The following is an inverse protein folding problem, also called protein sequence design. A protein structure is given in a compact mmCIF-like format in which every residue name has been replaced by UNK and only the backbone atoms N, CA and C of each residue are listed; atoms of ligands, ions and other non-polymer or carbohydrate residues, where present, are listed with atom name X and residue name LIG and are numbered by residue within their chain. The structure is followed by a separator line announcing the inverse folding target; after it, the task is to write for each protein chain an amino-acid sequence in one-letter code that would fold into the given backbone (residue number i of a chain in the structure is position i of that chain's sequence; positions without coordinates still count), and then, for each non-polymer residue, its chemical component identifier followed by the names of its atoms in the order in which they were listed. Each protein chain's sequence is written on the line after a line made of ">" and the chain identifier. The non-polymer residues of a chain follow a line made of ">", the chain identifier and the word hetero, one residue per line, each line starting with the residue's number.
data_IF_023375735217
#
_entry.id   IF_023375735217
#
_cell.length_a   1.000
_cell.length_b   1.000
_cell.length_c   1.000
_cell.angle_alpha   90.00
_cell.angle_beta   90.00
_cell.angle_gamma   90.00
#
_symmetry.space_group_name_H-M   'P 1'
#
loop_
_entity.id
_entity.type
_entity.pdbx_description
1 polymer ?
#
# COMPACT_ATOMS: atom_id res chain seq x y z
N UNK A 1 -16.18 -8.19 8.37
CA UNK A 1 -17.18 -6.33 8.80
C UNK A 1 -16.43 -5.47 8.05
N UNK A 2 -16.73 -4.25 7.64
CA UNK A 2 -16.44 -3.23 6.62
C UNK A 2 -15.09 -2.47 8.08
N UNK A 3 -13.93 -2.60 7.24
CA UNK A 3 -13.12 -1.52 8.17
C UNK A 3 -13.59 -0.09 7.59
N UNK A 4 -13.76 0.75 9.01
CA UNK A 4 -13.24 1.78 8.64
C UNK A 4 -12.25 2.73 7.88
N UNK A 5 -12.68 3.65 7.02
CA UNK A 5 -11.43 4.75 6.06
C UNK A 5 -10.50 4.69 6.98
N UNK A 6 -10.68 5.43 8.38
CA UNK A 6 -9.56 5.68 9.43
C UNK A 6 -8.52 4.45 9.67
N UNK A 7 -9.51 3.42 9.64
CA UNK A 7 -8.74 1.84 9.79
C UNK A 7 -7.79 1.32 8.74
N UNK A 8 -8.84 1.74 7.78
CA UNK A 8 -7.79 1.58 6.16
C UNK A 8 -6.68 2.03 5.86
N UNK A 9 -6.17 3.69 6.33
CA UNK A 9 -5.21 4.35 6.38
C UNK A 9 -4.21 3.84 7.16
N UNK A 10 -4.62 3.34 8.37
CA UNK A 10 -3.39 2.84 9.42
C UNK A 10 -3.02 1.59 8.77
N UNK A 11 -4.08 0.51 7.99
CA UNK A 11 -3.58 -0.55 7.43
C UNK A 11 -2.54 -0.34 6.23
N UNK A 12 -2.76 0.67 5.51
CA UNK A 12 -2.13 1.10 4.53
C UNK A 12 -0.95 1.36 4.88
N UNK A 13 -0.23 2.28 5.86
CA UNK A 13 0.50 2.85 6.48
C UNK A 13 1.50 1.48 6.30
N UNK A 14 0.84 0.81 7.65
CA UNK A 14 1.51 -0.29 8.22
C UNK A 14 2.39 -1.30 7.14
N UNK A 15 1.43 -1.20 5.88
CA UNK A 15 1.72 -2.55 4.95
C UNK A 15 3.02 -1.46 4.50
N UNK A 16 2.96 -0.46 4.26
CA UNK A 16 3.99 0.16 3.28
C UNK A 16 5.56 0.46 4.14
N UNK A 17 5.34 0.79 5.56
CA UNK A 17 6.14 0.56 6.51
C UNK A 17 7.23 -0.56 6.74
N UNK A 18 6.13 -1.80 6.40
CA UNK A 18 6.29 -3.46 6.45
C UNK A 18 7.36 -3.88 4.89
N UNK A 19 6.57 -3.15 3.78
CA UNK A 19 7.48 -3.52 2.76
C UNK A 19 8.92 -2.78 2.67
N UNK A 20 8.72 -1.97 3.04
CA UNK A 20 10.07 -1.08 3.35
C UNK A 20 11.11 -1.87 4.23
N UNK A 21 10.77 -1.57 5.08
CA UNK A 21 11.61 -2.93 6.00
C UNK A 21 12.06 -4.15 5.39
N UNK A 22 11.05 -5.01 4.31
CA UNK A 22 11.61 -5.92 3.79
C UNK A 22 12.32 -5.60 3.21
N UNK A 23 12.34 -4.61 1.99
CA UNK A 23 12.90 -4.56 0.97
C UNK A 23 14.25 -3.77 1.41
N UNK A 24 14.56 -3.24 2.33
CA UNK A 24 15.85 -2.86 3.10
C UNK A 24 16.75 -3.90 3.84
N UNK A 25 16.19 -4.89 4.21
CA UNK A 25 16.94 -6.37 4.46
C UNK A 25 17.57 -6.95 3.65
N UNK A 26 17.77 -6.84 2.04
CA UNK A 26 18.62 -7.55 1.55
C UNK A 26 18.44 -8.44 1.30
N UNK A 27 17.38 -9.45 1.85
CA UNK A 27 17.43 -11.36 1.82
C UNK A 27 16.42 -11.44 0.50
N UNK A 28 16.13 -12.81 0.59
CA UNK A 28 15.29 -13.23 -0.15
C UNK A 28 13.94 -12.58 0.13
N UNK A 29 13.30 -11.55 0.00
CA UNK A 29 12.48 -10.61 0.55
C UNK A 29 10.81 -11.36 -0.67
N UNK A 30 11.60 -11.93 -1.67
CA UNK A 30 10.31 -11.97 -2.57
C UNK A 30 9.16 -12.91 -1.51
N UNK A 31 9.38 -14.03 -1.24
CA UNK A 31 8.95 -14.37 -0.53
C UNK A 31 7.93 -14.03 0.64
N UNK A 32 8.91 -13.00 1.21
CA UNK A 32 8.46 -12.37 2.33
C UNK A 32 7.05 -11.38 2.19
N UNK A 33 7.29 -10.56 0.91
CA UNK A 33 6.42 -9.67 -0.01
C UNK A 33 5.26 -10.59 -0.39
N UNK A 34 5.03 -11.76 -0.35
CA UNK A 34 4.30 -12.23 -0.70
C UNK A 34 3.09 -13.12 0.49
N UNK A 35 3.78 -13.32 1.45
CA UNK A 35 3.64 -12.79 2.54
C UNK A 35 2.75 -12.28 3.01
N UNK A 36 3.31 -11.02 3.00
CA UNK A 36 2.98 -9.72 3.97
C UNK A 36 1.88 -9.40 3.28
N UNK A 37 1.23 -9.50 1.55
CA UNK A 37 0.50 -8.87 0.98
C UNK A 37 -0.75 -9.79 1.36
N UNK A 38 -0.59 -11.51 1.19
CA UNK A 38 -1.42 -12.51 1.90
C UNK A 38 -2.20 -11.80 3.01
N UNK A 39 -1.39 -11.44 4.06
CA UNK A 39 -1.86 -11.37 5.34
C UNK A 39 -3.04 -10.38 5.30
N UNK A 40 -2.61 -8.93 4.64
CA UNK A 40 -3.38 -8.13 4.62
C UNK A 40 -4.64 -8.04 4.14
N UNK A 41 -4.46 -9.16 2.62
CA UNK A 41 -5.62 -9.66 1.67
C UNK A 41 -6.39 -10.49 2.55
N UNK A 42 -5.86 -11.50 3.54
CA UNK A 42 -6.76 -12.72 4.02
C UNK A 42 -7.20 -12.19 5.08
N UNK A 43 -6.80 -11.15 5.83
CA UNK A 43 -7.52 -10.21 7.21
C UNK A 43 -8.65 -9.78 6.91
N UNK A 44 -9.08 -9.18 5.63
CA UNK A 44 -10.09 -8.41 4.97
C UNK A 44 -9.44 -6.71 5.21
N UNK A 45 -7.84 -6.81 5.98
CA UNK A 45 -7.88 -5.10 5.89
C UNK A 45 -7.55 -4.55 4.94
N UNK A 46 -7.27 -5.24 3.64
CA UNK A 46 -6.89 -4.44 2.41
C UNK A 46 -7.42 -5.51 1.53
N UNK A 47 -8.03 -4.53 0.22
CA UNK A 47 -8.29 -4.98 -0.86
C UNK A 47 -6.80 -5.40 -2.18
N UNK A 48 -6.68 -6.61 -3.19
CA UNK A 48 -6.04 -6.37 -3.89
C UNK A 48 -5.70 -5.03 -4.30
N UNK A 49 -6.70 -4.25 -4.95
CA UNK A 49 -6.67 -3.10 -5.49
C UNK A 49 -5.81 -1.42 -4.69
N UNK A 50 -6.57 -2.18 -3.41
CA UNK A 50 -6.18 -1.25 -2.73
C UNK A 50 -4.45 -1.27 -2.11
N UNK A 51 -4.07 -2.48 -2.17
CA UNK A 51 -2.89 -2.82 -2.18
C UNK A 51 -1.73 -2.30 -3.10
N UNK A 52 -2.36 -2.31 -4.27
CA UNK A 52 -1.50 -2.39 -5.58
C UNK A 52 -1.93 -0.55 -5.58
N UNK A 53 -2.58 -0.29 -5.03
CA UNK A 53 -2.38 1.44 -5.41
C UNK A 53 -1.55 1.85 -3.80
N UNK A 54 -1.06 0.99 -3.18
CA UNK A 54 -0.62 1.70 -2.14
C UNK A 54 0.97 1.16 -2.47
N UNK A 55 1.42 0.30 -3.04
CA UNK A 55 2.61 -0.15 -3.68
C UNK A 55 2.89 0.88 -4.21
N UNK A 56 2.07 0.91 -5.62
CA UNK A 56 2.51 2.42 -6.61
C UNK A 56 2.69 3.21 -6.13
N UNK A 57 2.15 3.88 -5.16
CA UNK A 57 2.47 5.06 -4.27
C UNK A 57 4.10 5.08 -3.65
N UNK A 58 4.16 4.14 -2.69
CA UNK A 58 5.54 3.86 -2.79
C UNK A 58 6.50 3.93 -3.29
N UNK A 59 6.51 3.34 -4.59
CA UNK A 59 7.46 3.35 -5.39
C UNK A 59 7.75 4.44 -6.21
N UNK A 60 6.67 5.18 -6.40
CA UNK A 60 6.83 6.64 -6.69
C UNK A 60 7.26 7.65 -5.90
N UNK A 61 7.76 7.83 -4.77
CA UNK A 61 8.91 7.86 -3.75
C UNK A 61 10.25 7.94 -3.70
N UNK A 62 10.69 6.76 -4.63
CA UNK A 62 12.07 6.22 -5.06
C UNK A 62 12.85 6.13 -3.80
N UNK A 63 12.56 6.98 -2.87
CA UNK A 63 13.87 6.60 -1.37
C UNK A 63 13.26 6.93 -0.16
N UNK A 64 13.26 7.67 0.75
CA UNK A 64 12.53 7.93 1.94
C UNK A 64 10.93 7.20 2.27
N UNK A 65 10.45 6.74 3.17
CA UNK A 65 9.63 6.90 3.12
C UNK A 65 8.99 8.27 4.05
N UNK A 66 8.00 9.19 3.72
CA UNK A 66 8.02 10.32 3.87
C UNK A 66 6.06 10.21 3.92
N UNK A 67 5.64 10.15 4.81
CA UNK A 67 3.97 9.94 4.74
C UNK A 67 3.42 10.94 4.36
N UNK A 68 3.72 12.21 4.37
CA UNK A 68 2.68 13.17 3.62
C UNK A 68 2.77 12.81 1.79
N UNK A 69 4.05 12.90 2.20
CA UNK A 69 4.21 12.60 -0.33
C UNK A 69 3.86 11.10 0.03
N UNK A 70 3.36 9.86 0.76
CA UNK A 70 2.90 8.78 -0.01
C UNK A 70 1.68 8.73 0.18
N UNK A 71 1.09 9.57 0.79
CA UNK A 71 -0.31 10.03 1.19
C UNK A 71 -0.95 10.98 -0.08
N UNK A 72 -0.19 12.27 -0.59
CA UNK A 72 -0.63 12.55 -1.79
C UNK A 72 -0.37 11.57 -3.01
N UNK A 73 0.57 10.79 -3.11
CA UNK A 73 0.65 9.62 -4.50
C UNK A 73 -0.16 8.73 -4.04
N UNK A 74 -0.69 8.73 -3.54
CA UNK A 74 -1.58 7.30 -3.34
C UNK A 74 -2.87 7.84 -3.70
N UNK A 75 -3.68 8.61 -3.03
CA UNK A 75 -4.69 9.70 -3.62
C UNK A 75 -4.92 10.20 -5.10
N UNK A 76 -3.58 10.59 -5.44
CA UNK A 76 -3.60 11.02 -6.78
C UNK A 76 -3.57 10.03 -7.55
N UNK A 77 -2.98 8.54 -7.77
CA UNK A 77 -3.51 7.23 -7.68
C UNK A 77 -5.06 6.99 -8.14
N UNK A 78 -5.48 6.91 -6.61
CA UNK A 78 -6.64 6.39 -6.73
C UNK A 78 -7.94 7.64 -7.17
N UNK A 79 -7.65 8.68 -7.24
CA UNK A 79 -8.00 9.95 -8.14
C UNK A 79 -8.21 9.23 -9.87
N UNK A 80 -6.87 9.39 -10.12
CA UNK A 80 -6.82 8.74 -11.61
C UNK A 80 -7.84 7.76 -11.95
N UNK A 81 -7.91 7.08 -11.23
CA UNK A 81 -8.42 5.27 -11.68
C UNK A 81 -10.07 5.35 -11.20
N UNK A 82 -10.38 6.50 -10.13
CA UNK A 82 -11.82 6.97 -9.93
C UNK A 82 -12.09 7.48 -11.33
N UNK A 83 -11.18 9.08 -12.10
CA UNK A 83 -11.68 8.93 -12.88
C UNK A 83 -12.21 8.24 -14.16
N UNK A 84 -11.26 7.81 -14.81
CA UNK A 84 -11.22 6.62 -15.45
C UNK A 84 -12.41 5.84 -15.78
N UNK A 85 -12.66 5.33 -14.47
CA UNK A 85 -14.35 4.57 -14.13
C UNK A 85 -15.10 5.59 -14.50
N UNK A 86 -15.01 6.44 -13.90
CA UNK A 86 -16.46 7.39 -14.08
C UNK A 86 -16.81 8.23 -15.71
N UNK A 87 -15.65 7.77 -16.75
CA UNK A 87 -15.72 8.17 -18.02
C UNK A 87 -16.92 7.04 -18.52
#
# INVERSE_FOLDING_TARGET
>A
MATTNKEKDRYILEYVRSLNAIEEAMEPYKEQKRELRKEFRNSGWLSTDEIRTAVKAYRFMKSELNVDEFYDAYNLILNKKRKSNAA
#
